data_IF_678880559556
#
_entry.id   IF_678880559556
#
_cell.length_a   1.000
_cell.length_b   1.000
_cell.length_c   1.000
_cell.angle_alpha   90.00
_cell.angle_beta   90.00
_cell.angle_gamma   90.00
#
_symmetry.space_group_name_H-M   'P 1'
#
loop_
_entity.id
_entity.type
_entity.pdbx_description
1 polymer ?
#
# COMPACT_ATOMS: atom_id res chain seq x y z
N UNK A 1 -17.96 -14.40 -25.51
CA UNK A 1 -17.39 -13.20 -25.01
C UNK A 1 -17.35 -12.55 -23.95
N UNK A 2 -18.89 -12.72 -23.30
CA UNK A 2 -19.00 -12.10 -22.02
C UNK A 2 -18.40 -12.84 -20.82
N UNK A 3 -18.22 -14.80 -21.12
CA UNK A 3 -18.07 -15.95 -19.83
C UNK A 3 -16.20 -15.18 -19.80
N UNK A 4 -16.13 -14.66 -21.28
CA UNK A 4 -14.60 -14.21 -21.16
C UNK A 4 -14.02 -13.21 -20.37
N UNK A 5 -14.58 -12.16 -20.41
CA UNK A 5 -14.68 -10.99 -19.77
C UNK A 5 -15.03 -10.49 -18.66
N UNK A 6 -16.23 -11.71 -17.70
CA UNK A 6 -16.39 -12.09 -17.22
C UNK A 6 -15.24 -12.83 -15.96
N UNK A 7 -14.90 -13.85 -16.98
CA UNK A 7 -13.48 -14.81 -16.27
C UNK A 7 -12.03 -13.70 -15.95
N UNK A 8 -11.99 -12.80 -16.72
CA UNK A 8 -11.03 -12.08 -16.76
C UNK A 8 -10.70 -11.08 -15.82
N UNK A 9 -12.25 -10.30 -15.59
CA UNK A 9 -12.67 -9.49 -14.60
C UNK A 9 -12.23 -9.50 -13.37
N UNK A 10 -12.88 -11.34 -12.92
CA UNK A 10 -12.37 -12.29 -11.59
C UNK A 10 -11.22 -12.33 -10.99
N UNK A 11 -10.59 -13.17 -11.72
CA UNK A 11 -8.98 -13.21 -12.16
C UNK A 11 -8.11 -11.65 -12.01
N UNK A 12 -8.28 -10.58 -12.36
CA UNK A 12 -7.42 -9.28 -11.85
C UNK A 12 -8.02 -8.80 -10.70
N UNK A 13 -9.45 -8.70 -10.70
CA UNK A 13 -9.39 -8.41 -9.40
C UNK A 13 -9.45 -9.11 -8.04
N UNK A 14 -9.54 -10.60 -8.39
CA UNK A 14 -8.87 -11.60 -7.03
C UNK A 14 -7.35 -10.99 -6.78
N UNK A 15 -6.74 -11.09 -7.77
CA UNK A 15 -4.84 -10.76 -8.07
C UNK A 15 -4.62 -9.65 -7.28
N UNK A 16 -5.68 -8.75 -7.47
CA UNK A 16 -5.49 -7.42 -7.09
C UNK A 16 -5.63 -7.04 -5.47
N UNK A 17 -6.82 -7.60 -4.96
CA UNK A 17 -7.29 -7.92 -3.79
C UNK A 17 -6.06 -8.79 -2.82
N UNK A 18 -5.74 -9.88 -3.69
CA UNK A 18 -4.94 -11.10 -2.96
C UNK A 18 -3.40 -10.09 -2.56
N UNK A 19 -2.70 -9.04 -3.08
CA UNK A 19 -1.72 -8.52 -3.40
C UNK A 19 -2.33 -7.07 -2.42
N UNK A 20 -3.21 -6.51 -2.00
CA UNK A 20 -3.33 -5.47 -1.67
C UNK A 20 -3.61 -6.25 0.41
N UNK A 21 -4.20 -7.27 0.39
CA UNK A 21 -4.04 -8.18 1.56
C UNK A 21 -2.82 -8.68 2.14
N UNK A 22 -1.92 -8.96 1.05
CA UNK A 22 -0.09 -9.58 1.20
C UNK A 22 0.77 -8.47 2.02
N UNK A 23 0.15 -7.48 1.03
CA UNK A 23 1.09 -5.72 1.52
C UNK A 23 0.48 -5.39 2.76
N UNK A 24 -0.51 -5.19 2.89
CA UNK A 24 -1.31 -4.33 4.08
C UNK A 24 -1.15 -5.49 5.35
N UNK A 25 -1.13 -6.43 5.18
CA UNK A 25 -1.60 -7.80 6.27
C UNK A 25 -2.70 -7.35 7.57
N UNK A 26 -3.58 -6.84 7.42
CA UNK A 26 -4.68 -6.45 8.30
C UNK A 26 -5.26 -6.94 9.68
N UNK A 27 -4.90 -8.50 9.35
CA UNK A 27 -5.07 -9.53 10.20
C UNK A 27 -4.01 -10.28 11.12
N UNK A 28 -2.99 -9.77 10.97
CA UNK A 28 -1.82 -10.74 10.89
C UNK A 28 -1.08 -11.17 10.06
N UNK A 29 -0.08 -11.65 10.19
CA UNK A 29 0.84 -12.46 8.84
C UNK A 29 0.05 -14.05 8.72
N UNK A 30 -0.18 -14.82 9.92
CA UNK A 30 -0.83 -15.81 9.45
C UNK A 30 -2.35 -15.85 9.17
N UNK A 31 -3.25 -15.06 10.03
CA UNK A 31 -4.61 -15.29 9.25
C UNK A 31 -4.82 -14.31 7.82
N UNK A 32 -3.75 -13.52 7.60
CA UNK A 32 -3.83 -13.15 6.26
C UNK A 32 -4.07 -13.64 5.36
N UNK A 33 -2.94 -14.60 5.26
CA UNK A 33 -2.91 -16.04 4.32
C UNK A 33 -3.81 -16.69 4.30
N UNK A 34 -4.36 -17.07 5.08
CA UNK A 34 -5.67 -18.36 5.34
C UNK A 34 -6.67 -17.46 5.36
N UNK A 35 -6.88 -15.77 4.87
CA UNK A 35 -7.80 -15.81 4.05
C UNK A 35 -7.22 -15.20 2.58
N UNK A 36 -6.52 -15.18 2.49
CA UNK A 36 -6.15 -15.09 0.83
C UNK A 36 -6.09 -16.60 0.34
N UNK A 37 -5.90 -17.24 0.97
CA UNK A 37 -6.17 -19.13 0.61
C UNK A 37 -7.49 -19.48 0.58
N UNK A 38 -7.89 -18.92 1.37
CA UNK A 38 -9.58 -19.46 1.34
C UNK A 38 -10.10 -18.82 0.07
N UNK A 39 -10.03 -17.11 -0.21
CA UNK A 39 -10.35 -16.14 -1.06
C UNK A 39 -10.10 -16.81 -2.42
N UNK A 40 -8.90 -17.33 -2.95
CA UNK A 40 -8.03 -18.06 -4.44
C UNK A 40 -9.15 -19.22 -4.40
N UNK A 41 -8.84 -20.21 -3.60
CA UNK A 41 -10.07 -21.25 -3.54
C UNK A 41 -11.21 -20.96 -3.79
N UNK A 42 -12.33 -20.09 -3.46
CA UNK A 42 -13.53 -19.66 -3.75
C UNK A 42 -13.16 -18.97 -5.11
N UNK A 43 -12.22 -18.31 -5.59
CA UNK A 43 -11.97 -17.51 -7.15
C UNK A 43 -11.79 -18.92 -8.05
N UNK A 44 -11.12 -20.19 -7.93
CA UNK A 44 -11.34 -20.85 -8.70
C UNK A 44 -12.59 -21.51 -8.86
N UNK A 45 -12.96 -22.28 -7.40
CA UNK A 45 -14.51 -22.47 -7.63
C UNK A 45 -15.93 -22.09 -8.52
N UNK A 46 -15.55 -20.34 -8.70
CA UNK A 46 -16.52 -19.65 -9.37
C UNK A 46 -15.77 -19.96 -11.33
N UNK A 47 -14.80 -20.09 -11.25
CA UNK A 47 -14.05 -20.06 -12.51
C UNK A 47 -14.18 -21.49 -13.07
N UNK A 48 -15.11 -22.29 -11.94
CA UNK A 48 -15.13 -23.74 -12.80
C UNK A 48 -13.85 -24.71 -12.67
N UNK A 49 -13.00 -24.42 -12.00
CA UNK A 49 -11.48 -25.12 -12.15
C UNK A 49 -11.26 -26.44 -11.07
N UNK A 50 -12.10 -26.39 -10.03
CA UNK A 50 -11.93 -27.03 -8.76
C UNK A 50 -13.01 -27.68 -8.25
N UNK A 51 -14.27 -27.44 -8.47
CA UNK A 51 -15.27 -28.30 -7.82
C UNK A 51 -16.77 -28.49 -8.75
N UNK A 52 -16.87 -29.22 -9.38
CA UNK A 52 -17.77 -29.89 -9.74
C UNK A 52 -19.54 -29.94 -9.36
N UNK A 53 -19.18 -30.21 -7.83
CA UNK A 53 -19.75 -30.46 -6.49
C UNK A 53 -20.91 -28.68 -6.43
N UNK A 54 -21.91 -28.35 -7.19
CA UNK A 54 -23.17 -27.29 -6.76
C UNK A 54 -23.29 -27.63 -5.06
N UNK A 55 -22.69 -26.35 -4.34
CA UNK A 55 -22.82 -26.16 -2.33
C UNK A 55 -23.56 -25.33 -3.05
N UNK A 56 -23.73 -24.35 -3.74
CA UNK A 56 -24.32 -23.20 -3.60
C UNK A 56 -24.76 -23.53 -5.09
N UNK A 57 -25.77 -22.60 -5.55
CA UNK A 57 -26.24 -21.96 -6.97
C UNK A 57 -25.18 -21.10 -7.97
N UNK A 58 -24.75 -20.73 -8.62
CA UNK A 58 -24.03 -20.07 -9.49
C UNK A 58 -24.26 -18.92 -9.27
N UNK A 59 -25.70 -18.07 -8.91
CA UNK A 59 -25.84 -16.90 -8.76
C UNK A 59 -25.40 -16.21 -7.06
N UNK A 60 -25.83 -17.67 -6.53
CA UNK A 60 -25.31 -16.93 -4.51
C UNK A 60 -23.56 -16.78 -5.02
N UNK A 61 -22.60 -18.18 -5.34
CA UNK A 61 -21.56 -17.84 -5.82
C UNK A 61 -20.91 -16.62 -6.09
N UNK A 62 -21.64 -15.86 -7.19
CA UNK A 62 -21.42 -14.45 -7.90
C UNK A 62 -21.79 -13.73 -6.40
N UNK A 63 -22.40 -13.19 -6.16
CA UNK A 63 -23.23 -12.84 -4.91
C UNK A 63 -22.15 -12.74 -4.23
N UNK A 64 -21.60 -13.77 -3.40
CA UNK A 64 -21.33 -13.35 -2.01
C UNK A 64 -19.77 -13.39 -2.65
N UNK A 65 -19.13 -13.39 -3.78
CA UNK A 65 -17.30 -12.65 -4.55
C UNK A 65 -18.13 -11.51 -4.57
N UNK A 66 -19.00 -11.17 -5.02
CA UNK A 66 -19.34 -9.09 -5.42
C UNK A 66 -19.34 -9.06 -3.85
N UNK A 67 -19.83 -9.32 -3.00
CA UNK A 67 -19.52 -9.17 -1.32
C UNK A 67 -18.74 -8.82 -1.22
N UNK A 68 -17.89 -9.82 -0.73
CA UNK A 68 -16.72 -10.25 -0.55
C UNK A 68 -15.55 -8.52 -0.80
N UNK A 69 -15.43 -8.70 -2.38
CA UNK A 69 -14.53 -8.06 -3.07
C UNK A 69 -15.01 -6.33 -3.14
N UNK A 70 -16.58 -5.73 -2.42
CA UNK A 70 -16.86 -4.81 -2.50
C UNK A 70 -16.31 -4.11 -1.33
N UNK A 71 -16.80 -5.24 -0.12
CA UNK A 71 -15.64 -5.38 1.21
C UNK A 71 -14.16 -5.22 1.36
N UNK A 72 -13.62 -5.50 0.13
CA UNK A 72 -11.81 -5.41 0.36
C UNK A 72 -12.13 -4.06 -0.21
N UNK A 73 -12.59 -3.64 -1.23
CA UNK A 73 -12.56 -2.20 -2.32
C UNK A 73 -12.93 -1.23 -0.60
N UNK A 74 -13.82 -1.24 -0.17
CA UNK A 74 -14.39 -0.30 0.83
C UNK A 74 -13.37 -0.43 2.01
N UNK A 75 -12.81 -1.25 2.77
CA UNK A 75 -11.14 -1.53 3.60
C UNK A 75 -10.10 -1.10 2.95
N UNK A 76 -10.32 -1.02 1.41
CA UNK A 76 -8.24 -1.10 1.16
C UNK A 76 -8.71 1.37 0.68
N UNK A 77 -10.16 1.32 0.12
CA UNK A 77 -10.18 2.96 0.02
C UNK A 77 -10.21 3.67 1.46
N UNK A 78 -10.68 2.86 2.99
CA UNK A 78 -11.31 3.62 4.10
C UNK A 78 -10.06 3.82 4.85
N UNK A 79 -8.62 2.93 4.20
CA UNK A 79 -7.10 3.35 4.86
C UNK A 79 -6.84 4.29 5.23
N UNK A 80 -6.36 5.04 5.96
CA UNK A 80 -5.85 6.39 6.26
C UNK A 80 -4.60 6.37 5.72
N UNK A 81 -3.40 7.35 5.34
CA UNK A 81 -2.41 7.50 5.08
C UNK A 81 -1.51 7.31 6.04
N UNK A 82 -0.25 6.25 6.39
CA UNK A 82 0.07 6.20 7.91
C UNK A 82 2.00 6.31 7.19
N UNK A 83 2.23 6.81 8.00
CA UNK A 83 3.76 7.83 8.00
C UNK A 83 4.46 6.74 8.81
N UNK A 84 3.81 5.77 10.03
CA UNK A 84 4.84 5.17 10.65
C UNK A 84 5.06 3.76 10.28
N UNK A 85 5.85 3.31 8.80
CA UNK A 85 6.28 2.51 8.45
C UNK A 85 7.39 2.24 8.28
N UNK A 86 7.81 1.57 8.24
CA UNK A 86 9.51 0.67 8.48
C UNK A 86 10.27 1.45 6.65
N UNK A 87 10.45 2.65 6.88
CA UNK A 87 10.60 3.47 5.75
C UNK A 87 12.31 3.20 5.22
N UNK A 88 12.51 3.25 4.27
CA UNK A 88 13.99 3.43 3.74
C UNK A 88 14.38 4.46 4.27
N UNK A 89 15.94 4.46 5.49
CA UNK A 89 16.40 5.60 6.35
C UNK A 89 16.42 7.06 5.38
N UNK A 90 16.50 7.29 4.16
CA UNK A 90 16.56 8.37 3.48
C UNK A 90 15.48 8.72 3.71
N UNK A 91 14.26 8.93 4.02
CA UNK A 91 12.98 9.11 3.63
C UNK A 91 12.11 9.19 5.01
N UNK A 92 13.06 8.02 6.09
CA UNK A 92 12.60 7.54 7.63
C UNK A 92 11.59 9.04 8.04
N UNK A 93 12.30 10.08 8.14
CA UNK A 93 12.15 11.82 8.52
C UNK A 93 11.52 12.87 7.44
N UNK A 94 10.27 12.84 7.66
CA UNK A 94 9.70 13.85 6.89
C UNK A 94 10.36 15.64 7.02
N UNK A 95 10.69 16.15 6.45
CA UNK A 95 11.43 17.98 6.60
C UNK A 95 10.16 18.48 6.71
N UNK A 96 10.22 19.23 8.37
CA UNK A 96 9.54 20.40 9.10
C UNK A 96 9.99 21.83 8.97
N UNK A 97 9.29 22.99 9.14
CA UNK A 97 9.99 24.00 9.34
C UNK A 97 8.90 24.68 10.38
N UNK A 98 9.78 25.77 10.80
CA UNK A 98 9.35 26.59 11.49
C UNK A 98 9.43 27.91 11.57
N UNK A 99 8.81 29.11 10.90
CA UNK A 99 8.92 30.44 10.68
C UNK A 99 8.81 31.57 11.57
N UNK A 100 9.79 32.72 12.30
CA UNK A 100 9.49 33.37 12.77
C UNK A 100 10.29 34.69 12.00
N UNK A 101 9.31 35.35 11.66
CA UNK A 101 9.43 36.57 10.69
C UNK A 101 10.20 36.49 9.42
N UNK A 102 11.99 36.57 9.51
CA UNK A 102 12.55 36.27 8.40
C UNK A 102 13.37 34.95 8.61
N UNK A 103 13.78 34.81 10.23
CA UNK A 103 13.86 33.21 10.18
C UNK A 103 12.95 31.93 9.71
N UNK A 104 13.84 31.03 9.19
CA UNK A 104 13.55 30.01 9.05
C UNK A 104 14.02 28.42 9.74
N UNK A 105 13.64 28.21 10.73
CA UNK A 105 14.68 26.52 10.89
C UNK A 105 14.09 25.48 10.32
N UNK A 106 14.59 24.51 9.56
CA UNK A 106 14.06 23.65 9.42
C UNK A 106 14.81 22.60 9.53
N UNK A 107 13.92 20.92 10.28
CA UNK A 107 14.44 20.23 10.69
C UNK A 107 14.40 19.07 10.26
N UNK A 108 15.06 17.82 10.25
CA UNK A 108 15.53 17.20 9.41
C UNK A 108 15.43 16.90 8.03
N UNK A 109 16.58 17.87 7.75
CA UNK A 109 17.21 18.33 6.65
C UNK A 109 18.50 17.26 6.27
N UNK A 110 18.26 16.13 5.40
CA UNK A 110 18.99 14.75 5.21
C UNK A 110 20.34 15.44 4.56
N UNK A 111 21.35 14.96 5.05
CA UNK A 111 22.80 15.29 4.75
C UNK A 111 23.81 14.10 4.98
N UNK A 112 23.00 12.79 4.30
CA UNK A 112 23.81 11.81 4.43
C UNK A 112 24.95 11.83 4.12
N UNK A 113 26.47 11.25 4.07
CA UNK A 113 27.34 10.81 3.66
C UNK A 113 27.28 9.25 2.79
N UNK A 114 27.67 10.11 1.37
CA UNK A 114 27.54 8.40 0.28
C UNK A 114 29.55 8.31 0.33
N UNK A 115 28.88 6.98 0.39
CA UNK A 115 30.47 5.74 0.16
C UNK A 115 30.88 5.97 -1.54
N UNK A 116 31.89 5.53 -1.91
CA UNK A 116 32.02 4.72 -3.23
C UNK A 116 31.43 3.87 -3.63
N UNK A 117 31.00 2.78 -2.48
CA UNK A 117 30.38 1.47 -2.56
C UNK A 117 28.92 1.77 -2.88
N UNK A 118 28.31 2.52 -2.52
CA UNK A 118 26.67 2.96 -2.81
C UNK A 118 26.40 3.27 -1.05
N UNK A 119 27.21 2.15 -0.24
CA UNK A 119 26.52 2.84 1.05
C UNK A 119 26.69 3.93 1.68
N UNK A 120 25.77 4.33 2.57
CA UNK A 120 26.03 5.49 3.48
C UNK A 120 25.80 5.89 4.79
N UNK A 121 26.31 7.17 5.18
CA UNK A 121 25.78 7.46 6.88
C UNK A 121 25.01 8.05 7.11
N UNK A 122 24.19 7.82 7.56
CA UNK A 122 23.24 8.83 8.15
C UNK A 122 23.51 10.27 8.77
N UNK A 123 22.78 10.89 8.12
CA UNK A 123 22.70 12.36 8.75
C UNK A 123 21.41 13.33 8.80
N UNK A 124 21.29 13.45 10.24
CA UNK A 124 19.76 14.55 9.99
C UNK A 124 20.12 15.75 10.47
N UNK A 125 19.78 16.92 9.95
CA UNK A 125 20.34 18.19 10.19
C UNK A 125 19.04 18.84 10.74
N UNK A 126 19.72 20.32 11.43
CA UNK A 126 18.71 21.14 11.84
C UNK A 126 19.07 22.43 11.64
N UNK A 127 19.11 23.22 10.19
CA UNK A 127 19.08 24.29 9.81
C UNK A 127 18.81 25.38 10.16
N UNK A 128 19.02 26.85 10.17
CA UNK A 128 18.60 27.98 9.97
C UNK A 128 18.88 28.72 9.30
N UNK A 129 18.22 29.85 8.47
CA UNK A 129 18.28 30.92 7.45
C UNK A 129 17.52 31.91 7.57
N UNK A 130 18.10 32.60 7.59
CA UNK A 130 17.83 34.20 7.11
C UNK A 130 17.20 34.66 6.08
N UNK A 131 15.75 34.64 5.90
CA UNK A 131 15.28 34.77 4.40
C UNK A 131 16.05 36.02 3.78
N UNK A 132 16.49 37.32 4.20
CA UNK A 132 16.96 38.61 4.15
C UNK A 132 18.32 38.07 3.03
N UNK A 133 18.87 36.91 3.97
CA UNK A 133 20.26 36.76 2.98
C UNK A 133 20.43 35.68 1.51
N UNK A 134 18.80 35.57 1.33
CA UNK A 134 18.78 34.55 0.28
C UNK A 134 18.25 35.68 -1.09
N UNK A 135 19.69 35.33 -1.60
CA UNK A 135 19.63 36.56 -3.11
C UNK A 135 18.79 36.00 -4.25
N UNK A 136 18.63 34.48 -4.20
CA UNK A 136 17.91 33.76 -5.20
C UNK A 136 17.80 32.37 -5.21
N UNK A 137 16.96 31.71 -6.12
CA UNK A 137 17.09 30.34 -6.28
C UNK A 137 17.97 30.27 -7.58
N UNK A 138 18.92 28.75 -7.79
CA UNK A 138 19.21 28.55 -9.24
C UNK A 138 18.29 27.84 -9.91
#
# INVERSE_FOLDING_TARGET
MLHFIFSLGVILSSIWLSMALWIHQPLGWLMTRVLIGTWLAFTLSILGIYITQHLLSRNQDILVYLLGFALGLFWYFGMDAKQDRDWNPEVARMLHYEQVQDQVTLHNVRNFDWHADGSYTEHWETRQFNLKQITGVN
#
